data_IF_542155486887
#
_entry.id   IF_542155486887
#
_cell.length_a   1.000
_cell.length_b   1.000
_cell.length_c   1.000
_cell.angle_alpha   90.00
_cell.angle_beta   90.00
_cell.angle_gamma   90.00
#
_symmetry.space_group_name_H-M   'P 1'
#
loop_
_entity.id
_entity.type
_entity.pdbx_description
1 polymer ?
#
# COMPACT_ATOMS: atom_id res chain seq x y z
N UNK A 1 -22.53 -8.80 -7.69
CA UNK A 1 -23.47 -7.72 -8.65
C UNK A 1 -24.89 -7.75 -8.33
N UNK A 2 -25.83 -6.57 -7.89
CA UNK A 2 -27.14 -6.47 -7.78
C UNK A 2 -27.60 -6.05 -9.22
N UNK A 3 -28.47 -6.51 -9.46
CA UNK A 3 -29.46 -5.58 -10.90
C UNK A 3 -30.36 -5.90 -10.35
N UNK A 4 -31.20 -4.86 -11.21
CA UNK A 4 -32.50 -4.23 -11.16
C UNK A 4 -33.77 -4.46 -12.23
N UNK A 5 -33.14 -4.89 -13.04
CA UNK A 5 -33.69 -5.48 -14.19
C UNK A 5 -33.36 -6.88 -14.58
N UNK A 6 -33.76 -7.83 -15.16
CA UNK A 6 -33.35 -9.04 -15.96
C UNK A 6 -32.96 -9.14 -17.08
N UNK A 7 -32.52 -8.40 -17.83
CA UNK A 7 -32.71 -7.35 -19.42
C UNK A 7 -30.64 -7.25 -19.12
N UNK A 8 -30.43 -6.69 -18.69
CA UNK A 8 -29.20 -6.10 -18.05
C UNK A 8 -28.29 -6.86 -17.11
N UNK A 9 -28.99 -7.96 -16.44
CA UNK A 9 -28.02 -9.13 -15.42
C UNK A 9 -28.14 -10.28 -16.73
N UNK A 10 -29.07 -10.72 -17.86
CA UNK A 10 -28.67 -11.74 -19.38
C UNK A 10 -27.41 -11.25 -19.59
N UNK A 11 -27.34 -10.03 -19.86
CA UNK A 11 -26.27 -9.63 -21.33
C UNK A 11 -24.97 -9.83 -19.93
N UNK A 12 -24.87 -8.83 -19.03
CA UNK A 12 -23.86 -9.09 -18.43
C UNK A 12 -22.90 -10.51 -18.24
N UNK A 13 -24.23 -11.97 -17.63
CA UNK A 13 -24.12 -12.61 -17.28
C UNK A 13 -23.50 -13.83 -18.80
N UNK A 14 -23.85 -13.03 -19.55
CA UNK A 14 -23.58 -13.68 -21.10
C UNK A 14 -21.77 -12.89 -21.30
N UNK A 15 -21.72 -11.62 -20.82
CA UNK A 15 -20.57 -11.43 -21.28
C UNK A 15 -19.32 -11.81 -20.22
N UNK A 16 -19.83 -12.03 -18.97
CA UNK A 16 -18.93 -12.55 -17.88
C UNK A 16 -18.34 -14.20 -18.32
N UNK A 17 -19.17 -14.96 -19.02
CA UNK A 17 -18.58 -16.04 -19.59
C UNK A 17 -17.47 -16.01 -20.84
N UNK A 18 -17.63 -15.18 -21.32
CA UNK A 18 -16.57 -14.79 -22.21
C UNK A 18 -15.03 -14.85 -21.74
N UNK A 19 -15.50 -14.40 -20.83
CA UNK A 19 -14.04 -13.66 -19.96
C UNK A 19 -13.74 -14.50 -18.62
N UNK A 20 -13.67 -15.49 -18.86
CA UNK A 20 -13.13 -16.48 -17.23
C UNK A 20 -12.25 -16.24 -16.98
N UNK A 21 -11.94 -15.77 -15.66
CA UNK A 21 -10.78 -15.56 -14.38
C UNK A 21 -10.73 -14.11 -14.86
N UNK A 22 -11.26 -13.24 -15.55
CA UNK A 22 -11.45 -11.74 -15.42
C UNK A 22 -12.55 -11.45 -14.69
N UNK A 23 -12.54 -9.81 -14.26
CA UNK A 23 -13.47 -9.52 -13.58
C UNK A 23 -14.11 -8.17 -14.69
N UNK A 24 -15.00 -7.57 -15.12
CA UNK A 24 -15.67 -6.54 -16.32
C UNK A 24 -16.03 -5.59 -15.55
N UNK A 25 -15.73 -4.45 -16.08
CA UNK A 25 -16.43 -3.47 -15.88
C UNK A 25 -16.74 -2.73 -17.04
N UNK A 26 -18.39 -1.98 -16.91
CA UNK A 26 -18.51 -1.65 -18.05
C UNK A 26 -18.22 -0.01 -18.28
N UNK A 27 -16.98 0.69 -18.69
CA UNK A 27 -16.77 2.25 -18.78
C UNK A 27 -17.73 2.75 -19.53
N UNK A 28 -18.71 2.35 -20.52
CA UNK A 28 -19.30 3.69 -21.41
C UNK A 28 -20.49 2.58 -21.83
N UNK A 29 -21.37 3.41 -22.29
CA UNK A 29 -22.72 3.04 -23.20
C UNK A 29 -22.81 4.32 -24.17
N UNK A 30 -23.42 3.95 -24.98
CA UNK A 30 -24.14 4.69 -25.97
C UNK A 30 -25.44 4.93 -25.65
N UNK A 31 -26.04 6.29 -26.56
CA UNK A 31 -27.26 6.19 -26.08
C UNK A 31 -28.76 5.43 -25.83
N UNK A 32 -28.26 4.50 -27.15
CA UNK A 32 -29.41 3.65 -27.70
C UNK A 32 -29.05 2.52 -26.58
N UNK A 33 -28.18 2.35 -25.58
CA UNK A 33 -27.85 1.56 -24.38
C UNK A 33 -27.66 0.30 -25.41
N UNK A 34 -27.25 -0.59 -26.60
CA UNK A 34 -26.84 -1.16 -27.23
C UNK A 34 -25.24 -1.52 -27.59
N UNK A 35 -24.95 -0.60 -27.73
CA UNK A 35 -23.02 -0.31 -27.50
C UNK A 35 -22.45 -0.16 -26.11
N UNK A 36 -21.76 -1.12 -25.67
CA UNK A 36 -21.18 -1.13 -24.44
C UNK A 36 -19.50 -0.93 -24.80
N UNK A 37 -18.83 -0.09 -24.02
CA UNK A 37 -17.45 -0.30 -24.22
C UNK A 37 -16.82 -0.80 -22.24
N UNK A 38 -16.21 -2.16 -22.42
CA UNK A 38 -16.04 -3.55 -21.45
C UNK A 38 -14.21 -3.05 -21.40
N UNK A 39 -13.69 -3.06 -20.21
CA UNK A 39 -12.87 -3.16 -19.41
C UNK A 39 -12.46 -4.68 -18.57
N UNK A 40 -11.73 -5.34 -19.22
CA UNK A 40 -11.21 -6.63 -18.68
C UNK A 40 -10.23 -6.46 -17.83
N UNK A 41 -9.98 -6.70 -16.46
CA UNK A 41 -8.94 -6.70 -15.43
C UNK A 41 -8.74 -7.68 -14.55
N UNK A 42 -7.65 -8.70 -14.43
CA UNK A 42 -7.48 -9.44 -12.84
C UNK A 42 -6.23 -8.74 -11.98
N UNK A 43 -6.13 -10.02 -10.97
CA UNK A 43 -4.78 -9.63 -10.45
C UNK A 43 -3.32 -9.84 -10.57
N UNK A 44 -3.72 -10.46 -12.01
CA UNK A 44 -2.42 -10.79 -12.93
C UNK A 44 -2.47 -9.89 -14.01
N UNK A 45 -3.43 -8.79 -14.74
CA UNK A 45 -3.60 -8.25 -15.75
C UNK A 45 -4.29 -7.06 -15.42
N UNK A 46 -3.56 -5.64 -16.16
CA UNK A 46 -4.37 -4.91 -16.50
C UNK A 46 -5.78 -4.18 -17.58
N UNK A 47 -5.43 -6.10 -18.32
CA UNK A 47 -6.76 -6.30 -19.29
C UNK A 47 -6.65 -5.70 -20.24
N UNK A 48 -7.80 -5.43 -20.76
CA UNK A 48 -7.83 -4.80 -22.30
C UNK A 48 -9.24 -4.25 -22.50
N UNK A 49 -9.40 -3.16 -23.13
CA UNK A 49 -11.10 -3.04 -23.59
C UNK A 49 -11.63 -3.56 -24.81
N UNK A 50 -12.38 -3.15 -24.78
CA UNK A 50 -13.72 -3.98 -25.40
C UNK A 50 -14.61 -2.90 -25.92
N UNK A 51 -15.27 -3.31 -27.60
CA UNK A 51 -16.39 -3.08 -27.80
C UNK A 51 -17.60 -4.01 -27.68
N UNK A 52 -18.78 -4.24 -26.85
CA UNK A 52 -19.49 -5.20 -27.23
C UNK A 52 -21.29 -4.51 -27.68
N UNK A 53 -21.59 -5.28 -29.12
CA UNK A 53 -23.18 -4.66 -29.89
C UNK A 53 -23.98 -5.76 -29.03
N UNK A 54 -25.23 -5.25 -28.52
CA UNK A 54 -25.88 -6.43 -27.74
C UNK A 54 -27.07 -6.75 -28.67
N UNK A 55 -27.30 -6.21 -30.02
CA UNK A 55 -28.27 -6.26 -30.96
C UNK A 55 -27.49 -7.52 -31.73
N UNK A 56 -26.79 -7.41 -32.14
CA UNK A 56 -26.06 -8.73 -33.19
C UNK A 56 -24.96 -9.44 -32.26
N UNK A 57 -24.66 -9.31 -30.93
CA UNK A 57 -23.68 -10.12 -30.15
C UNK A 57 -22.48 -10.15 -30.55
N UNK A 58 -21.81 -8.84 -31.26
CA UNK A 58 -20.45 -8.82 -31.47
C UNK A 58 -19.84 -8.48 -30.34
N UNK A 59 -18.66 -8.44 -30.15
CA UNK A 59 -17.78 -8.17 -29.60
C UNK A 59 -16.08 -8.25 -30.11
N UNK A 60 -14.99 -6.95 -30.13
CA UNK A 60 -14.42 -6.33 -30.53
C UNK A 60 -13.22 -6.31 -29.71
N UNK A 61 -12.43 -6.64 -29.66
CA UNK A 61 -10.96 -5.74 -28.80
C UNK A 61 -10.61 -4.75 -29.45
N UNK A 62 -10.52 -3.46 -28.67
CA UNK A 62 -10.09 -2.65 -28.71
C UNK A 62 -8.55 -2.51 -28.64
N UNK A 63 -8.81 -2.51 -27.18
CA UNK A 63 -6.70 -2.41 -27.33
C UNK A 63 -6.58 -3.35 -25.43
N UNK A 64 -5.42 -3.54 -26.01
CA UNK A 64 -4.90 -4.48 -24.40
C UNK A 64 -3.77 -3.09 -23.82
N UNK A 65 -4.10 -3.00 -22.27
CA UNK A 65 -3.71 -1.75 -21.75
C UNK A 65 -1.95 -2.18 -21.01
N UNK A 66 -1.81 -3.33 -21.25
CA UNK A 66 -0.42 -3.49 -21.21
C UNK A 66 0.31 -5.01 -21.64
N UNK A 67 0.58 -5.11 -23.48
CA UNK A 67 0.34 -6.03 -23.76
C UNK A 67 1.78 -6.79 -23.54
N UNK A 68 2.74 -6.03 -23.36
CA UNK A 68 4.46 -6.50 -22.97
C UNK A 68 4.51 -7.48 -21.33
N UNK A 69 3.61 -7.38 -20.49
CA UNK A 69 3.28 -8.14 -19.34
C UNK A 69 2.51 -9.64 -19.56
N UNK A 70 3.42 -10.74 -19.33
CA UNK A 70 3.03 -11.98 -19.24
C UNK A 70 2.56 -12.79 -18.20
N UNK A 71 1.17 -12.28 -17.91
CA UNK A 71 0.21 -12.69 -16.75
C UNK A 71 0.32 -13.90 -16.23
N UNK A 72 1.33 -14.99 -17.17
CA UNK A 72 1.83 -16.23 -16.60
C UNK A 72 2.64 -16.30 -15.60
N UNK A 73 3.38 -15.03 -16.13
CA UNK A 73 4.62 -14.80 -15.00
C UNK A 73 4.63 -13.73 -13.06
N UNK A 74 3.10 -13.80 -13.29
CA UNK A 74 2.57 -12.88 -12.34
C UNK A 74 1.74 -13.65 -11.42
N UNK A 75 2.18 -13.26 -10.07
CA UNK A 75 1.29 -13.96 -8.93
C UNK A 75 -0.12 -13.55 -8.18
N UNK A 76 -0.85 -14.32 -7.78
CA UNK A 76 -2.16 -14.64 -7.33
C UNK A 76 -2.40 -13.66 -6.04
N UNK A 77 -3.18 -12.91 -6.42
CA UNK A 77 -4.05 -12.06 -4.96
C UNK A 77 -4.63 -12.65 -4.17
N UNK A 78 -4.86 -12.80 -2.91
CA UNK A 78 -5.45 -13.98 -2.18
C UNK A 78 -6.35 -13.18 -1.22
N UNK A 79 -7.70 -12.33 -1.11
CA UNK A 79 -8.00 -11.59 -0.14
C UNK A 79 -8.23 -12.42 1.31
N UNK A 80 -7.33 -11.51 2.16
CA UNK A 80 -7.26 -12.51 3.80
C UNK A 80 -7.91 -11.39 4.44
N UNK A 81 -8.24 -12.05 5.88
CA UNK A 81 -8.78 -11.32 6.97
C UNK A 81 -7.94 -12.08 8.57
N UNK A 82 -7.66 -10.91 9.26
CA UNK A 82 -6.91 -11.68 10.41
C UNK A 82 -7.73 -10.20 11.72
N UNK A 83 -7.86 -10.98 12.85
CA UNK A 83 -8.56 -9.96 13.92
C UNK A 83 -6.91 -9.52 14.91
N UNK A 84 -7.12 -8.01 14.49
CA UNK A 84 -5.93 -7.12 15.65
C UNK A 84 -6.38 -7.17 16.72
N UNK A 85 -5.39 -7.29 18.23
CA UNK A 85 -5.43 -7.50 19.64
C UNK A 85 -6.66 -6.97 20.58
N UNK A 86 -7.41 -6.07 19.75
CA UNK A 86 -8.83 -5.31 20.61
C UNK A 86 -9.71 -6.45 19.59
N UNK A 87 -9.55 -7.01 18.88
CA UNK A 87 -10.53 -7.75 18.09
C UNK A 87 -11.32 -7.27 16.60
N UNK A 88 -10.87 -6.00 16.32
CA UNK A 88 -11.43 -5.55 15.37
C UNK A 88 -10.88 -6.63 14.10
N UNK A 89 -11.70 -6.80 12.93
CA UNK A 89 -11.43 -7.88 12.08
C UNK A 89 -10.80 -6.98 10.83
N UNK A 90 -9.67 -6.98 10.68
CA UNK A 90 -8.63 -6.24 9.13
C UNK A 90 -8.53 -7.38 8.43
N UNK A 91 -9.20 -6.44 7.04
CA UNK A 91 -9.19 -6.98 5.88
C UNK A 91 -7.74 -6.70 5.02
N UNK A 92 -7.69 -7.68 3.96
CA UNK A 92 -6.17 -7.06 3.16
C UNK A 92 -6.26 -8.22 2.07
N UNK A 93 -4.80 -7.91 1.54
CA UNK A 93 -4.44 -9.00 0.45
C UNK A 93 -3.02 -9.42 0.76
N UNK A 94 -2.79 -10.59 0.59
CA UNK A 94 -1.89 -11.50 0.28
C UNK A 94 -1.52 -12.05 -1.45
N UNK A 95 0.07 -11.50 -1.14
CA UNK A 95 0.26 -11.96 -2.86
C UNK A 95 1.80 -12.40 -2.38
N UNK A 96 1.36 -13.97 -2.77
CA UNK A 96 2.50 -15.26 -2.47
C UNK A 96 3.39 -14.83 -3.92
N UNK A 97 4.69 -15.72 -3.91
CA UNK A 97 5.36 -15.53 -5.08
C UNK A 97 4.91 -16.50 -6.10
N UNK A 98 5.46 -16.79 -7.21
CA UNK A 98 4.64 -17.98 -8.29
C UNK A 98 5.25 -18.82 -8.06
N UNK A 99 4.09 -19.42 -7.98
CA UNK A 99 4.20 -21.54 -7.46
C UNK A 99 3.44 -21.52 -6.13
N UNK A 100 4.10 -20.72 -5.15
CA UNK A 100 3.06 -20.74 -4.27
C UNK A 100 1.17 -20.15 -4.02
N UNK A 101 1.03 -21.46 -2.73
CA UNK A 101 0.00 -20.82 -2.40
C UNK A 101 -0.37 -20.83 -0.95
N UNK A 102 -1.44 -21.39 -0.24
CA UNK A 102 -1.70 -20.89 1.55
C UNK A 102 -1.61 -22.25 1.80
N UNK A 103 -1.31 -23.00 1.37
CA UNK A 103 -1.69 -24.90 1.59
C UNK A 103 0.50 -24.91 1.78
N UNK A 104 0.71 -24.68 0.31
CA UNK A 104 2.65 -24.56 0.55
C UNK A 104 3.77 -23.39 0.93
N UNK A 105 2.73 -22.59 1.17
CA UNK A 105 3.71 -21.21 1.71
C UNK A 105 4.36 -21.06 3.16
N UNK A 106 5.61 -21.71 2.91
CA UNK A 106 6.44 -21.87 4.48
C UNK A 106 7.47 -21.01 4.15
N UNK A 107 7.68 -20.43 5.68
CA UNK A 107 8.70 -19.44 5.44
C UNK A 107 9.58 -18.86 4.43
N UNK A 108 8.52 -18.24 4.23
CA UNK A 108 9.11 -16.88 2.96
C UNK A 108 9.67 -15.63 3.51
N UNK A 109 10.60 -15.13 2.70
CA UNK A 109 10.53 -13.88 3.10
C UNK A 109 9.15 -12.97 2.93
N UNK A 110 9.10 -11.87 3.37
CA UNK A 110 7.96 -11.22 3.75
C UNK A 110 8.33 -9.60 3.08
N UNK A 111 7.14 -8.73 2.66
CA UNK A 111 7.22 -7.68 2.81
C UNK A 111 5.88 -7.25 3.16
N UNK A 112 5.72 -6.49 4.52
CA UNK A 112 4.75 -6.35 4.68
C UNK A 112 4.19 -4.46 4.23
N UNK A 113 3.38 -4.34 3.39
CA UNK A 113 3.15 -3.36 2.63
C UNK A 113 1.55 -2.03 3.10
N UNK A 114 1.88 -1.53 3.88
CA UNK A 114 0.84 -0.20 4.73
C UNK A 114 0.60 0.57 3.63
N UNK A 115 -0.44 0.62 3.49
CA UNK A 115 -0.85 1.71 2.31
C UNK A 115 -0.56 3.29 2.70
N UNK A 116 -0.73 3.95 2.24
CA UNK A 116 -0.66 5.80 2.03
C UNK A 116 -1.75 6.04 2.45
N UNK A 117 -2.18 7.43 2.64
CA UNK A 117 -3.36 8.32 2.85
C UNK A 117 -3.67 9.15 4.30
N UNK A 118 -4.22 8.19 5.23
CA UNK A 118 -4.14 7.45 5.56
C UNK A 118 -5.62 6.97 5.33
N UNK A 119 -6.78 7.67 4.90
CA UNK A 119 -8.16 7.58 4.89
C UNK A 119 -8.13 7.00 3.06
N UNK A 120 -7.79 6.17 2.66
CA UNK A 120 -7.55 5.08 1.59
C UNK A 120 -8.01 4.30 1.86
N UNK A 121 -7.68 2.94 0.40
CA UNK A 121 -7.49 1.69 0.91
C UNK A 121 -7.04 0.94 -0.38
N UNK A 122 -6.02 -0.56 -0.20
CA UNK A 122 -6.05 -1.26 -0.98
C UNK A 122 -7.29 -1.65 -1.49
N UNK A 123 -7.39 -2.64 -2.57
CA UNK A 123 -8.14 -3.06 -3.73
C UNK A 123 -7.93 -4.24 -4.31
N UNK A 124 -8.20 -5.38 -4.42
CA UNK A 124 -7.73 -6.30 -4.93
C UNK A 124 -7.91 -5.92 -6.85
N UNK A 125 -6.91 -6.23 -7.21
CA UNK A 125 -6.32 -6.24 -9.03
C UNK A 125 -4.98 -6.00 -9.42
N UNK A 126 -4.53 -5.88 -10.41
CA UNK A 126 -2.68 -5.91 -10.37
C UNK A 126 -2.83 -4.33 -10.43
N UNK A 127 -1.34 -4.63 -9.24
CA UNK A 127 -0.61 -3.93 -8.52
C UNK A 127 0.65 -4.08 -9.21
N UNK A 128 1.73 -2.94 -10.05
CA UNK A 128 2.75 -3.42 -10.64
C UNK A 128 3.85 -3.58 -9.12
N UNK A 129 3.72 -2.91 -8.18
CA UNK A 129 4.83 -2.58 -7.49
C UNK A 129 4.56 -3.64 -6.56
N UNK A 130 3.37 -4.59 -6.03
CA UNK A 130 3.26 -5.68 -5.42
C UNK A 130 3.47 -7.00 -6.20
N UNK A 131 3.45 -6.94 -7.68
CA UNK A 131 3.74 -8.52 -8.58
C UNK A 131 5.78 -8.08 -8.69
N UNK A 132 5.98 -6.80 -8.91
CA UNK A 132 7.20 -6.63 -8.65
C UNK A 132 8.07 -7.57 -7.28
N UNK A 133 7.51 -6.97 -6.39
CA UNK A 133 8.13 -8.03 -5.11
C UNK A 133 8.08 -9.08 -5.11
N UNK A 134 6.28 -9.17 -5.76
CA UNK A 134 6.37 -11.25 -5.78
C UNK A 134 7.20 -11.60 -6.62
N UNK A 135 7.43 -11.24 -7.72
CA UNK A 135 8.13 -12.03 -8.60
C UNK A 135 9.99 -11.71 -8.76
N UNK A 136 10.00 -11.18 -7.48
CA UNK A 136 11.30 -11.38 -6.48
C UNK A 136 11.13 -12.36 -5.54
N UNK A 137 10.46 -13.21 -4.90
CA UNK A 137 10.41 -14.06 -4.11
C UNK A 137 9.73 -14.10 -2.86
N UNK A 138 8.95 -12.53 -2.39
CA UNK A 138 8.50 -12.15 -1.06
C UNK A 138 7.05 -12.41 -1.64
N UNK A 139 6.53 -12.79 -0.23
CA UNK A 139 5.05 -12.45 0.20
C UNK A 139 5.31 -10.90 0.57
N UNK A 140 3.73 -10.83 0.09
CA UNK A 140 3.32 -9.51 0.22
C UNK A 140 2.36 -9.47 1.05
N UNK A 141 2.25 -8.79 2.14
CA UNK A 141 0.67 -8.43 2.69
C UNK A 141 0.26 -7.01 2.98
N UNK A 142 -0.92 -6.54 2.00
CA UNK A 142 -1.43 -5.47 2.44
C UNK A 142 -2.67 -5.49 2.91
N UNK A 143 -2.43 -4.89 3.92
CA UNK A 143 -3.47 -4.46 5.18
C UNK A 143 -4.21 -3.29 5.15
N UNK A 144 -6.15 -3.16 5.08
CA UNK A 144 -6.69 -2.29 5.24
C UNK A 144 -6.90 -1.60 6.57
N UNK A 145 -5.89 -1.14 7.69
CA UNK A 145 -5.79 -0.85 9.11
C UNK A 145 -7.28 -0.30 9.03
N UNK A 146 -7.32 -0.01 10.78
CA UNK A 146 -8.49 0.88 10.59
C UNK A 146 -8.36 2.16 9.92
N UNK A 147 -9.46 2.99 9.75
CA UNK A 147 -9.42 4.32 9.23
C UNK A 147 -9.48 4.44 7.27
N UNK A 148 -9.24 2.96 6.98
CA UNK A 148 -9.26 2.51 5.75
C UNK A 148 -10.37 3.14 5.17
N UNK A 149 -11.08 3.45 4.04
CA UNK A 149 -12.06 3.66 3.13
C UNK A 149 -12.80 2.10 2.89
N UNK A 150 -14.42 2.89 3.12
CA UNK A 150 -15.53 1.22 2.19
C UNK A 150 -15.20 0.07 3.26
N UNK A 151 -15.02 0.24 4.55
CA UNK A 151 -15.52 -0.25 5.67
C UNK A 151 -16.39 -0.19 6.34
N UNK A 152 -17.11 1.40 6.46
CA UNK A 152 -18.23 1.92 6.65
C UNK A 152 -17.77 3.28 8.14
N UNK A 153 -18.41 3.88 8.24
CA UNK A 153 -18.23 4.69 9.34
C UNK A 153 -17.37 4.68 10.67
N UNK A 154 -18.24 3.61 11.37
CA UNK A 154 -17.50 3.61 12.61
C UNK A 154 -15.91 2.61 12.12
N UNK A 155 -15.47 2.30 10.97
CA UNK A 155 -14.10 1.39 11.10
C UNK A 155 -13.00 3.04 10.80
N UNK A 156 -13.68 3.62 9.93
CA UNK A 156 -13.03 4.98 9.69
C UNK A 156 -12.43 5.91 10.85
N UNK A 157 -13.56 6.35 11.42
CA UNK A 157 -13.46 6.81 12.93
C UNK A 157 -12.72 6.22 13.97
N UNK A 158 -12.67 4.92 13.72
CA UNK A 158 -11.58 4.32 14.89
C UNK A 158 -10.31 4.46 14.79
N UNK A 159 -9.93 5.24 13.25
CA UNK A 159 -8.31 5.83 13.52
C UNK A 159 -8.20 7.01 13.94
N UNK A 160 -9.06 7.54 14.52
CA UNK A 160 -9.09 9.25 14.72
C UNK A 160 -8.19 9.02 16.13
N UNK A 161 -7.19 9.40 15.74
CA UNK A 161 -5.69 10.21 16.87
C UNK A 161 -5.73 8.92 17.47
N UNK A 162 -5.26 7.91 16.33
CA UNK A 162 -4.72 6.53 16.59
C UNK A 162 -3.49 6.42 15.96
N UNK A 163 -2.68 7.26 14.88
CA UNK A 163 -1.61 7.24 14.28
C UNK A 163 -0.66 6.72 15.14
N UNK A 164 0.60 5.97 14.80
CA UNK A 164 1.33 4.89 15.69
C UNK A 164 0.77 4.36 16.90
N UNK A 165 -0.34 4.24 16.86
CA UNK A 165 -0.97 3.70 17.86
C UNK A 165 -1.61 2.51 17.74
N UNK A 166 -3.20 2.47 17.77
CA UNK A 166 -3.82 1.00 17.49
C UNK A 166 -3.58 0.60 15.64
N UNK A 167 -3.90 1.81 15.06
CA UNK A 167 -3.74 1.52 13.82
C UNK A 167 -2.40 1.08 13.19
N UNK A 168 -0.88 1.40 14.06
CA UNK A 168 -0.24 0.69 13.98
C UNK A 168 -0.10 -0.77 14.26
N UNK A 169 -0.64 -1.15 15.74
CA UNK A 169 -0.82 -2.17 16.09
C UNK A 169 -1.67 -2.66 14.97
N UNK A 170 -2.75 -2.67 14.36
CA UNK A 170 -3.43 -3.45 12.91
C UNK A 170 -2.51 -3.93 12.04
N UNK A 171 -0.95 -3.05 11.91
CA UNK A 171 0.12 -3.56 11.12
C UNK A 171 0.80 -4.57 11.48
N UNK A 172 1.00 -4.77 13.23
CA UNK A 172 2.00 -5.43 13.48
C UNK A 172 1.35 -6.88 13.27
N UNK A 173 -0.49 -6.47 13.97
CA UNK A 173 -1.38 -7.95 14.43
C UNK A 173 -1.49 -8.75 12.74
N UNK A 174 -1.29 -7.93 11.75
CA UNK A 174 -1.13 -8.82 10.28
C UNK A 174 0.11 -9.31 9.86
N UNK A 175 1.33 -8.55 10.26
CA UNK A 175 2.73 -8.87 10.13
C UNK A 175 2.59 -10.52 11.52
N UNK A 176 2.10 -10.60 12.38
CA UNK A 176 2.23 -11.42 13.21
C UNK A 176 1.27 -12.66 13.63
N UNK A 177 0.25 -12.54 12.57
CA UNK A 177 -1.08 -13.27 11.85
C UNK A 177 0.00 -14.14 10.53
N UNK A 178 0.70 -13.59 9.82
CA UNK A 178 1.67 -14.49 8.79
C UNK A 178 2.92 -15.44 9.47
N UNK A 179 3.36 -14.61 10.64
CA UNK A 179 4.29 -15.77 11.41
C UNK A 179 4.12 -17.18 12.29
N UNK A 180 2.38 -16.82 12.84
CA UNK A 180 1.62 -17.84 13.46
C UNK A 180 1.29 -18.70 12.25
N UNK A 181 0.94 -18.39 11.04
CA UNK A 181 1.02 -19.31 10.27
C UNK A 181 1.53 -20.08 9.34
N UNK A 182 3.03 -19.76 9.45
CA UNK A 182 4.23 -20.06 9.60
C UNK A 182 4.39 -19.74 7.88
N UNK A 183 4.04 -18.93 7.43
CA UNK A 183 4.01 -18.38 5.93
C UNK A 183 5.72 -17.25 5.84
N UNK A 184 5.73 -16.84 7.09
CA UNK A 184 6.63 -15.65 6.79
C UNK A 184 7.93 -16.39 7.95
N UNK A 185 8.76 -15.95 7.53
CA UNK A 185 10.17 -16.38 8.24
C UNK A 185 9.98 -15.49 9.07
N UNK A 186 9.95 -15.83 10.46
CA UNK A 186 9.86 -13.92 11.25
C UNK A 186 11.52 -13.30 11.27
N UNK A 187 12.80 -13.95 10.75
CA UNK A 187 14.00 -13.34 10.39
C UNK A 187 14.21 -12.60 9.24
N UNK A 188 12.84 -12.92 8.56
CA UNK A 188 13.33 -12.01 7.11
C UNK A 188 12.09 -11.37 6.61
N UNK A 189 11.65 -10.49 7.46
CA UNK A 189 10.24 -9.67 7.08
C UNK A 189 11.05 -8.24 6.95
N UNK A 190 10.58 -7.38 6.21
CA UNK A 190 10.77 -5.90 5.40
C UNK A 190 8.97 -5.25 5.46
N UNK A 191 9.41 -4.04 6.49
CA UNK A 191 8.15 -3.12 6.23
C UNK A 191 8.34 -2.26 4.81
N UNK A 192 7.53 -1.69 4.15
CA UNK A 192 7.95 -0.70 3.20
C UNK A 192 6.21 -0.23 2.80
N UNK A 193 6.36 1.52 2.92
CA UNK A 193 5.29 1.54 2.39
C UNK A 193 5.33 3.28 1.61
N UNK A 194 4.65 3.72 1.35
CA UNK A 194 4.68 5.56 0.93
C UNK A 194 3.72 6.19 1.52
N UNK A 195 4.27 7.75 2.12
CA UNK A 195 3.35 8.91 2.56
C UNK A 195 3.39 8.28 3.97
N UNK A 196 1.70 8.03 4.32
CA UNK A 196 0.89 7.54 4.92
C UNK A 196 2.02 5.74 5.76
N UNK A 197 2.04 5.30 4.75
CA UNK A 197 2.40 3.48 4.67
C UNK A 197 4.39 3.79 4.84
N UNK A 198 4.98 5.22 4.52
CA UNK A 198 6.07 5.13 5.05
C UNK A 198 6.73 5.72 6.18
N UNK A 199 5.26 6.52 6.74
CA UNK A 199 5.34 6.99 8.70
C UNK A 199 5.39 5.39 9.23
N UNK A 200 4.28 4.74 8.73
CA UNK A 200 3.73 3.71 9.48
C UNK A 200 5.01 2.53 9.29
N UNK A 201 5.82 3.13 7.91
CA UNK A 201 7.42 1.64 8.30
C UNK A 201 8.16 2.55 9.62
N UNK A 202 8.35 3.64 9.43
CA UNK A 202 9.00 4.52 10.74
C UNK A 202 8.37 3.87 11.51
N UNK A 203 7.38 4.42 11.72
CA UNK A 203 6.72 3.77 13.50
C UNK A 203 6.93 2.41 13.94
N UNK A 204 6.23 1.64 12.90
CA UNK A 204 6.59 0.03 12.64
C UNK A 204 8.47 -0.33 13.31
N UNK A 205 9.15 0.19 12.72
CA UNK A 205 10.52 -0.19 13.02
C UNK A 205 11.11 0.15 14.71
N UNK A 206 10.27 1.52 15.11
CA UNK A 206 10.53 2.29 16.58
C UNK A 206 9.58 1.32 17.55
N UNK A 207 8.40 0.40 17.28
CA UNK A 207 7.34 0.00 18.19
C UNK A 207 7.98 -1.65 18.16
N UNK A 208 8.44 -2.00 17.18
CA UNK A 208 8.21 -3.67 17.09
C UNK A 208 10.10 -3.55 16.59
N UNK A 209 10.95 -3.37 17.40
CA UNK A 209 12.42 -3.10 16.60
C UNK A 209 13.26 -4.42 16.57
N UNK A 210 12.21 -5.28 16.58
CA UNK A 210 12.88 -6.77 16.24
C UNK A 210 12.14 -7.75 15.71
N UNK A 211 10.90 -7.18 15.13
CA UNK A 211 9.79 -7.84 14.17
C UNK A 211 10.57 -7.49 12.99
N UNK A 212 10.96 -6.29 12.49
CA UNK A 212 11.43 -5.98 10.96
C UNK A 212 13.12 -6.16 11.11
N UNK A 213 13.52 -7.01 9.87
CA UNK A 213 15.02 -7.19 9.46
C UNK A 213 15.33 -5.88 8.66
N UNK A 214 14.30 -5.20 7.95
CA UNK A 214 14.74 -4.30 7.48
C UNK A 214 13.44 -2.73 6.88
N UNK A 215 13.34 -1.86 6.88
CA UNK A 215 12.67 -0.87 6.49
C UNK A 215 12.74 -0.36 5.36
N UNK A 216 11.99 -0.05 4.13
CA UNK A 216 11.98 0.89 3.26
C UNK A 216 10.68 2.27 3.66
N UNK A 217 10.85 3.43 3.89
CA UNK A 217 10.03 4.53 4.16
C UNK A 217 10.21 5.44 2.60
N UNK A 218 9.40 5.36 2.37
CA UNK A 218 9.25 6.39 0.84
C UNK A 218 8.12 7.45 1.25
N UNK A 219 8.62 8.67 0.87
CA UNK A 219 8.08 9.79 1.21
C UNK A 219 7.06 10.26 2.77
N UNK A 220 7.32 9.79 3.56
CA UNK A 220 6.86 9.29 4.51
C UNK A 220 7.47 10.87 5.70
N UNK A 221 6.36 10.49 6.60
CA UNK A 221 6.42 11.65 7.25
C UNK A 221 6.87 10.98 8.97
N UNK A 222 7.95 11.93 9.37
CA UNK A 222 8.87 11.30 10.40
C UNK A 222 8.27 11.89 12.07
N UNK A 223 8.00 13.20 11.64
CA UNK A 223 7.85 14.49 12.74
C UNK A 223 6.12 14.76 12.86
N UNK A 224 5.50 14.66 13.37
CA UNK A 224 3.90 15.38 13.84
C UNK A 224 3.76 17.01 13.87
N UNK A 225 4.62 17.07 14.74
CA UNK A 225 5.05 18.45 14.57
C UNK A 225 5.30 19.58 13.28
N UNK A 226 5.98 18.88 12.71
CA UNK A 226 6.47 19.62 11.25
C UNK A 226 5.55 19.57 10.40
N UNK A 227 5.21 17.94 10.16
CA UNK A 227 4.07 17.90 9.38
C UNK A 227 2.69 18.71 9.54
N UNK A 228 2.32 18.83 10.41
CA UNK A 228 1.06 19.77 10.46
C UNK A 228 1.73 21.33 10.81
N UNK A 229 2.98 21.43 10.61
CA UNK A 229 3.17 23.09 10.29
C UNK A 229 3.52 23.44 9.10
N UNK A 230 4.07 22.18 8.35
CA UNK A 230 4.32 22.53 6.94
C UNK A 230 2.98 21.95 5.48
N UNK A 231 1.72 21.73 5.98
CA UNK A 231 0.29 21.40 5.61
C UNK A 231 -0.05 22.59 4.70
N UNK A 232 0.30 21.77 3.40
CA UNK A 232 0.24 22.71 1.83
C UNK A 232 -1.34 23.85 1.88
N UNK A 233 -1.00 25.36 1.22
CA UNK A 233 -2.23 25.67 1.27
C UNK A 233 -3.34 25.13 1.27
N UNK A 234 -3.86 24.01 0.20
CA UNK A 234 -4.89 23.95 -0.18
C UNK A 234 -5.33 22.66 0.58
N UNK A 235 -4.80 22.50 1.89
CA UNK A 235 -5.46 21.44 2.89
C UNK A 235 -5.65 22.04 4.33
N UNK A 236 -5.14 24.10 4.03
CA UNK A 236 -5.51 25.24 5.27
C UNK A 236 -7.31 24.77 5.11
N UNK A 237 -8.15 24.77 4.67
CA UNK A 237 -10.08 24.30 4.62
C UNK A 237 -9.76 23.57 5.53
N UNK A 238 -8.63 21.83 5.69
CA UNK A 238 -8.44 21.29 6.66
C UNK A 238 -8.42 20.79 7.69
N UNK A 239 -7.82 21.82 8.47
CA UNK A 239 -7.09 22.30 9.37
C UNK A 239 -7.49 21.72 10.53
N UNK A 240 -9.02 21.68 10.80
CA UNK A 240 -9.94 21.43 12.29
C UNK A 240 -10.05 19.91 11.76
N UNK A 241 -10.22 19.68 10.74
CA UNK A 241 -10.18 18.33 10.42
C UNK A 241 -9.58 17.38 11.06
N UNK A 242 -7.99 17.59 10.39
CA UNK A 242 -7.00 17.10 10.90
C UNK A 242 -6.08 17.16 12.51
N UNK A 243 -6.60 18.33 13.02
CA UNK A 243 -6.57 18.22 14.42
C UNK A 243 -7.52 17.65 15.26
N UNK A 244 -8.77 16.91 14.71
CA UNK A 244 -9.94 15.93 14.92
C UNK A 244 -9.19 14.45 14.63
N UNK A 245 -8.66 14.52 13.49
CA UNK A 245 -8.11 13.57 12.89
C UNK A 245 -6.49 12.57 13.42
N UNK A 246 -5.89 13.71 13.63
CA UNK A 246 -4.57 13.40 13.75
C UNK A 246 -4.16 13.62 15.65
N UNK A 247 -4.73 14.69 15.35
CA UNK A 247 -3.61 15.28 16.95
C UNK A 247 -4.01 16.76 16.66
N UNK A 248 -4.05 17.63 17.70
CA UNK A 248 -3.94 19.46 17.84
C UNK A 248 -2.24 19.58 18.28
N UNK A 249 -1.62 20.45 17.65
CA UNK A 249 0.03 20.44 18.40
C UNK A 249 -0.19 21.01 19.69
N UNK A 250 -0.59 21.63 20.02
CA UNK A 250 -1.03 22.62 21.20
C UNK A 250 -1.50 21.32 22.21
N UNK A 251 -2.60 20.90 22.05
CA UNK A 251 -3.30 20.20 23.44
C UNK A 251 -3.12 18.71 23.26
N UNK A 252 -2.66 18.32 22.21
CA UNK A 252 -2.33 16.40 21.97
C UNK A 252 -0.49 16.46 21.90
N UNK A 253 0.04 17.39 22.24
CA UNK A 253 1.84 17.90 22.25
C UNK A 253 2.70 15.90 22.36
N UNK A 254 2.04 15.97 23.67
CA UNK A 254 2.34 14.88 24.59
C UNK A 254 2.19 13.94 23.79
N UNK A 255 1.12 13.24 23.10
CA UNK A 255 0.82 12.38 22.04
C UNK A 255 1.22 12.40 21.11
N UNK A 256 1.54 13.38 20.30
CA UNK A 256 1.91 13.33 19.13
C UNK A 256 3.08 13.30 18.79
N UNK A 257 3.93 13.68 20.45
CA UNK A 257 5.10 13.37 20.46
C UNK A 257 5.95 11.39 20.64
N UNK A 258 4.89 11.26 21.22
CA UNK A 258 4.78 10.10 21.45
C UNK A 258 5.05 9.08 20.16
N UNK A 259 4.08 9.67 18.76
CA UNK A 259 3.96 8.58 17.80
C UNK A 259 4.36 9.34 16.45
N UNK A 260 5.63 10.40 17.08
CA UNK A 260 6.68 11.07 15.43
C UNK A 260 8.09 10.07 15.70
N UNK A 261 8.45 9.85 14.62
CA UNK A 261 9.29 8.45 14.89
C UNK A 261 10.80 8.96 15.18
N UNK A 262 10.96 10.29 14.28
CA UNK A 262 12.63 11.29 14.55
C UNK A 262 12.51 11.30 16.26
N UNK A 263 11.93 11.21 17.29
CA UNK A 263 12.28 11.30 18.66
C UNK A 263 12.66 9.62 19.16
N UNK A 264 12.84 8.85 18.41
CA UNK A 264 12.56 7.53 18.85
C UNK A 264 13.32 6.68 18.32
N UNK A 265 14.56 6.87 17.30
CA UNK A 265 15.25 6.68 16.56
C UNK A 265 16.38 5.84 17.36
N UNK A 266 16.61 6.17 18.54
CA UNK A 266 17.73 4.94 19.50
C UNK A 266 16.71 3.64 19.66
N UNK A 267 15.04 3.47 19.28
CA UNK A 267 14.76 2.33 19.47
C UNK A 267 14.70 1.66 17.90
N UNK A 268 15.40 2.27 16.67
CA UNK A 268 15.62 1.21 15.56
C UNK A 268 16.85 0.28 15.63
N UNK A 269 16.81 -0.92 15.06
CA UNK A 269 17.82 -1.67 15.18
C UNK A 269 17.97 -2.82 14.08
N UNK A 270 17.31 -2.40 13.18
CA UNK A 270 17.74 -2.35 11.75
C UNK A 270 17.80 -1.43 10.70
N UNK A 271 18.27 -1.84 9.37
CA UNK A 271 18.49 -0.45 8.37
C UNK A 271 17.43 -0.18 8.07
N UNK A 272 17.31 1.01 7.51
CA UNK A 272 16.38 1.17 6.86
C UNK A 272 17.14 1.97 5.61
N UNK A 273 15.82 2.52 4.13
CA UNK A 273 16.11 3.01 2.85
C UNK A 273 15.09 4.22 3.41
N UNK A 274 15.63 5.14 3.15
CA UNK A 274 14.59 6.73 3.06
C UNK A 274 14.67 7.03 1.63
N UNK A 275 13.36 7.75 0.78
CA UNK A 275 13.64 7.73 -0.62
C UNK A 275 12.58 9.33 -0.57
N UNK A 276 13.11 10.25 -1.15
CA UNK A 276 12.39 11.36 -1.14
C UNK A 276 12.35 12.36 -2.26
N UNK A 277 10.99 13.16 -2.80
CA UNK A 277 11.27 13.93 -3.74
C UNK A 277 11.56 15.37 -3.05
N UNK A 278 12.09 15.93 -3.50
CA UNK A 278 12.99 17.59 -2.95
C UNK A 278 11.97 18.19 -2.92
N UNK A 279 11.32 18.19 -4.07
CA UNK A 279 9.90 19.64 -4.03
C UNK A 279 8.43 18.64 -3.97
N UNK A 280 8.17 17.64 -2.80
CA UNK A 280 7.18 17.12 -2.19
C UNK A 280 6.22 18.36 -1.27
N UNK A 281 5.02 18.87 -2.05
CA UNK A 281 4.47 19.88 -1.39
C UNK A 281 3.56 19.24 -0.13
N UNK A 282 3.49 17.62 -0.05
CA UNK A 282 2.32 16.96 0.91
C UNK A 282 3.41 16.96 2.21
N UNK A 283 4.57 16.12 1.94
CA UNK A 283 5.61 15.46 2.84
C UNK A 283 6.49 16.43 2.43
N UNK A 284 7.11 17.43 3.22
CA UNK A 284 8.01 18.52 2.82
C UNK A 284 9.59 17.64 3.43
N UNK A 285 10.54 17.84 2.52
CA UNK A 285 11.86 17.16 2.35
C UNK A 285 12.92 17.15 3.76
N UNK A 286 12.14 18.23 4.47
CA UNK A 286 12.48 18.18 5.97
C UNK A 286 12.04 17.29 6.47
N UNK A 287 11.13 16.26 6.76
CA UNK A 287 10.87 14.90 7.27
C UNK A 287 11.65 13.71 7.27
N UNK A 288 12.19 13.70 6.04
CA UNK A 288 12.88 12.79 5.44
C UNK A 288 14.84 13.08 5.99
N UNK A 289 15.02 14.51 6.03
CA UNK A 289 15.93 15.01 6.51
C UNK A 289 16.11 14.96 8.17
N UNK A 290 15.77 15.28 8.43
CA UNK A 290 15.43 15.63 10.31
C UNK A 290 15.62 13.62 10.44
N UNK A 291 14.81 13.27 9.90
CA UNK A 291 14.92 11.53 10.21
C UNK A 291 16.36 10.89 9.99
N UNK A 292 17.20 11.22 8.98
CA UNK A 292 18.21 10.38 8.44
C UNK A 292 19.23 11.18 9.33
N UNK A 293 19.23 12.61 9.68
CA UNK A 293 19.96 13.63 10.57
C UNK A 293 19.96 12.57 11.83
N UNK A 294 19.52 12.26 12.33
CA UNK A 294 18.71 11.73 13.96
C UNK A 294 19.56 10.46 13.81
N UNK A 295 18.91 9.75 12.41
CA UNK A 295 19.17 7.97 12.67
C UNK A 295 20.99 8.35 12.34
N UNK A 296 21.65 9.28 12.06
CA UNK A 296 22.94 9.18 11.97
C UNK A 296 23.88 9.36 13.21
N UNK A 297 23.08 10.52 13.87
CA UNK A 297 23.87 11.02 15.15
C UNK A 297 23.74 9.41 16.28
N UNK A 298 22.67 8.69 15.85
CA UNK A 298 22.61 7.56 17.13
C UNK A 298 23.33 6.37 16.59
N UNK A 299 24.01 5.83 14.95
CA UNK A 299 24.79 5.53 14.28
C UNK A 299 23.59 4.30 13.61
N UNK A 300 22.66 4.47 13.73
CA UNK A 300 21.79 3.67 12.95
C UNK A 300 21.96 3.72 11.70
N UNK A 301 22.08 2.51 11.33
CA UNK A 301 22.06 2.37 9.38
C UNK A 301 20.82 2.68 8.57
N UNK A 302 21.10 3.77 7.61
CA UNK A 302 20.12 4.41 6.76
C UNK A 302 20.93 4.65 5.59
N UNK A 303 20.36 4.44 4.76
CA UNK A 303 20.45 4.51 3.07
C UNK A 303 19.17 5.78 2.62
N UNK A 304 19.65 6.49 1.73
CA UNK A 304 19.33 8.14 1.98
C UNK A 304 19.35 8.25 0.01
N UNK A 305 17.81 7.86 -0.55
CA UNK A 305 18.01 8.68 -2.19
C UNK A 305 16.68 9.98 -2.22
N UNK A 306 17.67 11.22 -2.76
CA UNK A 306 16.73 12.43 -2.95
C UNK A 306 16.91 12.76 -4.17
N UNK A 307 15.31 12.85 -4.87
CA UNK A 307 15.66 13.18 -5.98
C UNK A 307 14.56 14.36 -5.85
N UNK A 308 15.98 15.65 -7.09
CA UNK A 308 15.74 17.24 -6.98
C UNK A 308 14.17 17.76 -7.76
N UNK A 309 14.06 16.73 -8.57
CA UNK A 309 13.22 16.85 -9.69
C UNK A 309 11.84 16.39 -9.54
N UNK A 310 11.58 15.56 -7.96
CA UNK A 310 10.07 15.04 -8.00
C UNK A 310 9.49 15.93 -6.69
N UNK A 311 8.52 15.43 -6.83
CA UNK A 311 7.24 15.63 -5.35
C UNK A 311 7.15 14.79 -4.61
N UNK A 312 5.50 14.85 -4.28
CA UNK A 312 4.76 13.38 -3.53
C UNK A 312 4.60 11.95 -4.66
N UNK A 313 5.94 10.94 -4.87
CA UNK A 313 5.97 10.63 -5.39
C UNK A 313 6.93 10.64 -6.85
N UNK A 314 7.52 9.55 -6.80
CA UNK A 314 8.18 9.55 -8.63
C UNK A 314 7.78 9.81 -9.75
N UNK A 315 7.69 10.71 -10.59
CA UNK A 315 6.99 10.48 -11.90
C UNK A 315 7.98 10.35 -13.03
N UNK A 316 9.25 10.67 -12.82
CA UNK A 316 10.04 10.86 -13.41
C UNK A 316 10.69 8.84 -14.14
N UNK A 317 10.22 8.69 -15.33
CA UNK A 317 10.45 7.07 -15.46
C UNK A 317 11.88 6.66 -14.90
N UNK A 318 12.88 7.30 -15.22
CA UNK A 318 14.59 7.07 -14.36
C UNK A 318 14.88 7.17 -13.18
N UNK A 319 14.11 8.16 -12.21
CA UNK A 319 14.05 8.30 -11.13
C UNK A 319 13.26 7.21 -10.25
N UNK A 320 12.51 6.75 -11.07
CA UNK A 320 11.17 5.68 -10.81
C UNK A 320 12.46 4.30 -10.74
N UNK A 321 13.34 4.29 -11.65
CA UNK A 321 13.96 2.60 -12.02
C UNK A 321 15.02 2.63 -11.18
N UNK A 322 15.21 4.11 -10.55
CA UNK A 322 16.41 3.65 -9.52
C UNK A 322 16.07 3.63 -8.56
N UNK A 323 14.58 4.25 -7.94
CA UNK A 323 14.24 4.09 -6.81
C UNK A 323 13.86 2.48 -6.40
N UNK A 324 13.42 1.75 -7.63
CA UNK A 324 12.95 0.23 -7.27
C UNK A 324 14.27 -0.69 -7.45
N UNK A 325 15.36 -0.52 -8.14
CA UNK A 325 16.52 -0.91 -8.59
C UNK A 325 16.94 -0.52 -6.56
N UNK A 326 17.11 0.19 -6.23
CA UNK A 326 17.72 0.41 -5.07
C UNK A 326 16.93 -0.20 -3.54
N UNK A 327 15.81 -0.07 -4.15
CA UNK A 327 15.07 -0.99 -2.78
C UNK A 327 14.86 -2.58 -3.29
N UNK A 328 15.24 -2.97 -3.95
CA UNK A 328 15.23 -4.33 -4.30
C UNK A 328 16.48 -4.81 -4.24
N UNK A 329 17.88 -4.09 -4.49
CA UNK A 329 18.64 -4.14 -3.64
C UNK A 329 19.24 -4.28 -2.89
N UNK A 330 18.38 -3.35 -1.63
CA UNK A 330 18.50 -3.05 -0.26
C UNK A 330 17.76 -4.36 0.65
N UNK A 331 16.22 -4.52 -0.06
CA UNK A 331 15.98 -5.43 0.18
C UNK A 331 16.49 -7.05 0.14
N UNK A 332 17.25 -7.39 -0.75
CA UNK A 332 17.89 -8.37 -0.83
C UNK A 332 19.07 -9.07 -0.29
N UNK A 333 19.50 -7.61 -0.06
CA UNK A 333 20.75 -7.56 1.11
C UNK A 333 20.22 -7.86 2.41
N UNK A 334 19.10 -7.33 2.72
CA UNK A 334 18.92 -7.66 4.14
C UNK A 334 17.81 -8.39 4.62
N UNK A 335 17.13 -9.57 3.60
CA UNK A 335 16.12 -10.60 3.41
C UNK A 335 16.70 -12.19 3.19
N UNK A 336 17.74 -11.98 2.54
CA UNK A 336 18.62 -13.43 2.08
C UNK A 336 19.20 -13.91 2.97
N UNK A 337 19.47 -13.73 4.50
CA UNK A 337 20.49 -13.49 5.45
C UNK A 337 19.83 -15.25 5.93
#
# INVERSE_FOLDING_TARGET
>A
RHYFDSTSKATFEKIQKQFAGYEIGITGVNKAENILILRTYSDKSLGAYYIYNSEDDTMEKIVEVSPWIDENEMSNQLPVDYQSRDGLKINGYLTLPKGYNMENAKNLPVVINPHGGPWARDSWGFNPEIQFLANRGYAVLQMNFRGSTGYGRKFFEASFKKWGREMQDDITDGTQWLIDKGIADSTRIAIYGGSYGGYATLMGMVKEPKMYAAGVDYVGVSNMFTFMKTIPPYWEPMLEMMYEMVGDVEKDSAMLREVSPVFHVDKIKAPLFIAQGANDPRVNVDESDQMVKAMKEKGVEVEYLVKKDEGHGFRNEENRFEFYRAMEKFLNLQLSK
#
